data_IF_442162735029
#
_entry.id   IF_442162735029
#
_cell.length_a   1.000
_cell.length_b   1.000
_cell.length_c   1.000
_cell.angle_alpha   90.00
_cell.angle_beta   90.00
_cell.angle_gamma   90.00
#
_symmetry.space_group_name_H-M   'P 1'
#
loop_
_entity.id
_entity.type
_entity.pdbx_description
1 polymer ?
#
# COMPACT_ATOMS: atom_id res chain seq x y z
N UNK A 1 46.61 -5.88 23.25
CA UNK A 1 46.93 -4.68 22.80
C UNK A 1 45.80 -4.70 21.78
N UNK A 2 45.27 -3.39 21.86
CA UNK A 2 44.71 -2.42 22.76
C UNK A 2 43.76 -1.67 22.30
N UNK A 3 42.74 -1.42 23.45
CA UNK A 3 41.82 -0.68 23.48
C UNK A 3 41.34 0.60 23.31
N UNK A 4 40.87 1.57 22.74
CA UNK A 4 40.47 2.99 22.51
C UNK A 4 40.32 3.65 21.01
N UNK A 5 38.89 3.72 20.68
CA UNK A 5 38.59 5.12 19.27
C UNK A 5 37.54 4.99 19.46
N UNK A 6 36.38 4.82 20.49
CA UNK A 6 34.70 5.32 20.90
C UNK A 6 34.92 6.25 22.11
N UNK A 7 34.19 7.13 21.25
CA UNK A 7 34.18 8.12 22.38
C UNK A 7 34.03 9.91 22.02
N UNK A 8 34.44 10.50 20.74
CA UNK A 8 34.55 11.75 20.55
C UNK A 8 33.90 12.42 19.18
N UNK A 9 32.35 11.49 18.88
CA UNK A 9 32.23 12.24 17.82
C UNK A 9 30.58 12.80 18.49
N UNK A 10 30.20 12.25 19.58
CA UNK A 10 28.80 12.94 20.14
C UNK A 10 28.74 14.68 20.97
N UNK A 11 29.56 14.90 20.94
CA UNK A 11 29.61 15.87 21.75
C UNK A 11 29.95 17.45 21.13
N UNK A 12 30.18 17.36 20.03
CA UNK A 12 30.47 18.46 18.31
C UNK A 12 29.30 19.20 18.43
N UNK A 13 28.07 18.46 17.94
CA UNK A 13 26.71 19.20 17.95
C UNK A 13 25.73 19.69 18.75
N UNK A 14 25.91 19.09 20.25
CA UNK A 14 25.25 19.68 20.91
C UNK A 14 25.82 21.27 21.42
N UNK A 15 26.75 21.74 20.99
CA UNK A 15 27.41 22.90 21.32
C UNK A 15 27.12 24.20 20.43
N UNK A 16 26.84 23.85 19.24
CA UNK A 16 26.25 24.71 18.37
C UNK A 16 24.65 25.18 18.29
N UNK A 17 24.17 24.07 18.89
CA UNK A 17 22.80 23.96 19.32
C UNK A 17 22.51 24.79 20.70
N UNK A 18 23.34 24.39 21.46
CA UNK A 18 23.38 25.23 23.21
C UNK A 18 23.50 26.86 22.35
N UNK A 19 24.19 26.89 21.91
CA UNK A 19 24.47 28.34 21.50
C UNK A 19 23.32 28.98 20.94
N UNK A 20 22.97 28.88 20.10
CA UNK A 20 22.05 28.96 18.97
C UNK A 20 20.73 29.44 20.00
N UNK A 21 20.64 28.13 20.65
CA UNK A 21 19.23 28.30 21.77
C UNK A 21 19.57 29.81 22.69
N UNK A 22 20.83 29.47 23.22
CA UNK A 22 21.08 30.88 23.82
C UNK A 22 21.38 32.61 23.38
N UNK A 23 21.37 32.41 22.20
CA UNK A 23 21.31 33.45 21.30
C UNK A 23 19.91 34.10 21.07
N UNK A 24 19.38 33.10 20.72
CA UNK A 24 17.92 33.02 20.95
C UNK A 24 17.31 33.59 22.07
N UNK A 25 17.62 33.14 22.98
CA UNK A 25 17.12 33.71 24.64
C UNK A 25 17.24 35.12 24.82
N UNK A 26 18.31 35.08 24.91
CA UNK A 26 19.57 36.95 24.83
C UNK A 26 18.64 37.88 24.14
N UNK A 27 18.40 37.58 22.65
CA UNK A 27 17.54 38.24 21.58
C UNK A 27 16.19 38.61 22.48
N UNK A 28 15.23 37.53 22.79
CA UNK A 28 13.79 37.62 23.53
C UNK A 28 13.88 38.32 24.94
N UNK A 29 15.09 38.45 25.34
CA UNK A 29 15.20 39.05 27.13
C UNK A 29 15.95 40.63 26.39
N UNK A 30 16.63 40.88 25.39
CA UNK A 30 16.42 42.18 25.09
C UNK A 30 15.68 42.97 24.60
N UNK A 31 14.93 42.04 23.55
CA UNK A 31 13.86 42.73 22.98
C UNK A 31 12.51 43.05 23.69
N UNK A 32 12.21 42.56 25.25
CA UNK A 32 11.43 42.47 26.28
C UNK A 32 12.21 43.51 26.94
N UNK A 33 12.90 44.03 27.58
CA UNK A 33 13.55 45.21 27.74
C UNK A 33 13.47 46.20 27.34
N UNK A 34 12.88 46.47 25.71
CA UNK A 34 13.07 47.57 24.85
C UNK A 34 11.30 48.05 24.43
N UNK A 35 10.68 46.71 25.37
CA UNK A 35 9.47 46.90 25.14
C UNK A 35 8.55 47.95 25.71
N UNK A 36 7.48 48.90 24.95
CA UNK A 36 7.01 49.36 26.15
C UNK A 36 5.86 48.53 27.08
N UNK A 37 5.58 49.22 28.22
CA UNK A 37 4.58 49.04 28.97
C UNK A 37 3.29 49.00 28.42
N UNK A 38 2.86 47.22 28.37
CA UNK A 38 1.32 46.82 27.84
C UNK A 38 1.69 45.98 26.87
N UNK A 39 3.18 45.93 26.15
CA UNK A 39 3.01 44.78 24.92
C UNK A 39 3.71 43.42 25.62
N UNK A 40 3.15 42.65 25.28
CA UNK A 40 3.54 41.02 25.09
C UNK A 40 4.01 40.51 23.79
N UNK A 41 4.99 40.73 23.61
CA UNK A 41 5.39 40.35 22.09
C UNK A 41 6.04 38.57 22.76
N UNK A 42 6.33 38.18 23.28
CA UNK A 42 6.55 36.77 23.39
C UNK A 42 5.57 36.30 23.50
N UNK A 43 4.11 36.59 23.89
CA UNK A 43 2.76 35.92 24.02
C UNK A 43 2.49 36.18 22.73
N UNK A 44 2.21 36.90 21.54
CA UNK A 44 1.98 37.17 20.32
C UNK A 44 2.93 36.65 19.67
N UNK A 45 4.20 35.80 19.92
CA UNK A 45 5.24 35.40 18.94
C UNK A 45 4.76 33.73 19.65
N UNK A 46 4.37 33.35 20.28
CA UNK A 46 3.86 31.65 21.19
C UNK A 46 2.15 31.54 20.11
N UNK A 47 1.32 32.58 20.45
CA UNK A 47 0.18 32.64 19.78
C UNK A 47 -0.07 32.23 18.02
N UNK A 48 1.48 32.99 17.49
CA UNK A 48 1.43 32.65 16.00
C UNK A 48 1.84 30.98 15.90
N UNK A 49 2.86 30.94 16.58
CA UNK A 49 3.41 29.21 16.31
C UNK A 49 2.93 28.33 16.51
N UNK A 50 1.93 28.58 17.74
CA UNK A 50 0.34 27.72 17.77
C UNK A 50 -0.63 27.95 17.08
N UNK A 51 -1.02 29.13 16.06
CA UNK A 51 -1.68 28.77 14.84
C UNK A 51 -0.93 28.46 13.89
N UNK A 52 0.19 28.75 13.26
CA UNK A 52 0.96 27.54 12.85
C UNK A 52 0.89 26.15 12.54
N UNK A 53 0.79 25.83 13.77
CA UNK A 53 1.43 24.36 14.35
C UNK A 53 -0.23 23.94 14.38
N UNK A 54 -1.36 24.52 14.16
CA UNK A 54 -2.44 24.20 14.89
C UNK A 54 -3.20 24.29 13.08
N UNK A 55 -2.71 24.68 12.32
CA UNK A 55 -2.92 24.74 10.69
C UNK A 55 -2.50 24.14 10.00
N UNK A 56 -1.23 23.45 10.55
CA UNK A 56 0.01 22.27 9.67
C UNK A 56 -0.78 21.04 10.29
N UNK A 57 -1.29 21.00 11.46
CA UNK A 57 -1.89 19.77 12.21
C UNK A 57 -3.31 19.34 11.74
N UNK A 58 -3.64 20.51 11.00
CA UNK A 58 -5.07 20.11 10.80
C UNK A 58 -5.22 20.00 9.18
N UNK A 59 -3.82 20.60 8.43
CA UNK A 59 -3.58 19.97 6.58
C UNK A 59 -3.51 18.39 6.80
N UNK A 60 -2.13 18.42 7.84
CA UNK A 60 -2.05 16.85 7.96
C UNK A 60 -3.03 15.58 8.29
N UNK A 61 -4.16 16.29 9.00
CA UNK A 61 -5.12 15.20 9.26
C UNK A 61 -5.89 15.04 8.20
N UNK A 62 -6.19 16.61 7.16
CA UNK A 62 -7.03 16.24 6.33
C UNK A 62 -6.89 15.49 4.82
N UNK A 63 -5.28 15.42 4.73
CA UNK A 63 -4.70 14.90 3.59
C UNK A 63 -4.47 13.20 4.15
N UNK A 64 -4.53 12.92 5.62
CA UNK A 64 -5.33 11.76 5.92
C UNK A 64 -6.40 11.29 5.31
N UNK A 65 -6.87 10.49 4.44
CA UNK A 65 -8.37 10.79 4.14
C UNK A 65 -8.91 10.12 5.09
N UNK A 66 -10.02 9.63 5.19
CA UNK A 66 -11.52 8.64 5.84
C UNK A 66 -10.35 7.43 6.58
N UNK A 67 -8.64 7.76 7.42
CA UNK A 67 -8.48 7.06 8.20
C UNK A 67 -8.31 5.10 8.41
N UNK A 68 -9.22 4.81 6.99
CA UNK A 68 -8.53 2.91 7.26
C UNK A 68 -7.75 3.09 6.03
N UNK A 69 -6.84 2.33 5.94
CA UNK A 69 -5.73 1.63 5.06
C UNK A 69 -6.90 0.16 4.58
N UNK A 70 -7.46 0.33 3.22
CA UNK A 70 -8.10 -0.23 2.49
C UNK A 70 -7.10 -1.90 2.57
N UNK A 71 -6.94 -2.43 4.06
CA UNK A 71 -6.46 -3.68 3.74
C UNK A 71 -7.02 -4.80 2.79
N UNK A 72 -7.78 -4.38 2.45
CA UNK A 72 -8.92 -6.04 1.82
C UNK A 72 -8.51 -5.39 0.19
N UNK A 73 -8.07 -3.96 0.06
CA UNK A 73 -7.69 -4.05 -1.37
C UNK A 73 -6.46 -4.22 -1.75
N UNK A 74 -5.65 -3.81 -0.35
CA UNK A 74 -4.12 -4.07 -0.72
C UNK A 74 -3.63 -5.95 -0.24
N UNK A 75 -4.82 -6.39 0.14
CA UNK A 75 -4.36 -8.26 0.39
C UNK A 75 -5.18 -8.16 -0.93
N UNK A 76 -5.36 -8.32 -1.84
CA UNK A 76 -5.45 -8.59 -2.86
C UNK A 76 -4.96 -8.40 -4.22
N UNK A 77 -3.63 -7.92 -4.09
CA UNK A 77 -2.85 -7.12 -4.90
C UNK A 77 -1.77 -8.50 -5.30
N UNK A 78 -1.45 -8.29 -6.76
CA UNK A 78 -0.49 -9.28 -6.88
C UNK A 78 0.28 -8.44 -7.41
N UNK A 79 1.67 -8.32 -6.57
CA UNK A 79 2.73 -7.56 -6.94
C UNK A 79 3.33 -7.26 -8.24
N UNK A 80 3.96 -8.11 -8.85
CA UNK A 80 3.93 -8.16 -9.90
C UNK A 80 3.65 -8.31 -11.37
N UNK A 81 2.07 -8.65 -10.84
CA UNK A 81 0.87 -8.71 -11.81
C UNK A 81 0.43 -7.01 -12.65
N UNK A 82 0.60 -7.39 -14.11
CA UNK A 82 -0.34 -6.73 -14.79
C UNK A 82 -1.65 -7.00 -15.31
N UNK A 83 -2.87 -6.29 -15.19
CA UNK A 83 -3.85 -7.00 -15.76
C UNK A 83 -4.40 -6.89 -17.11
N UNK A 84 -3.98 -5.71 -17.49
CA UNK A 84 -3.95 -6.02 -19.28
C UNK A 84 -3.13 -7.01 -20.06
N UNK A 85 -2.29 -7.53 -19.07
CA UNK A 85 -1.76 -8.52 -20.06
C UNK A 85 -2.04 -9.95 -19.92
N UNK A 86 -2.70 -10.30 -18.25
CA UNK A 86 -3.53 -11.16 -17.35
C UNK A 86 -4.87 -11.46 -18.60
N UNK A 87 -5.42 -10.45 -18.84
CA UNK A 87 -6.58 -10.00 -20.13
C UNK A 87 -6.89 -11.22 -21.09
N UNK A 88 -4.91 -10.71 -21.77
CA UNK A 88 -4.53 -10.90 -22.94
C UNK A 88 -4.07 -13.10 -22.94
N UNK A 89 -3.60 -13.07 -21.63
CA UNK A 89 -2.79 -14.13 -21.52
C UNK A 89 -4.33 -15.24 -21.06
N UNK A 90 -5.09 -14.65 -20.56
CA UNK A 90 -6.36 -15.70 -20.25
C UNK A 90 -7.09 -15.34 -21.99
N UNK A 91 -7.39 -14.79 -22.51
CA UNK A 91 -7.46 -15.17 -23.49
C UNK A 91 -6.98 -16.23 -24.34
N UNK A 92 -5.20 -15.93 -24.45
CA UNK A 92 -4.53 -17.24 -25.45
C UNK A 92 -4.58 -18.45 -24.73
N UNK A 93 -4.29 -18.67 -23.56
CA UNK A 93 -4.69 -19.87 -22.81
C UNK A 93 -6.07 -20.63 -23.12
N UNK A 94 -6.93 -19.90 -23.77
CA UNK A 94 -8.58 -20.10 -24.18
C UNK A 94 -9.31 -20.44 -22.69
N UNK A 95 -8.93 -19.71 -21.66
CA UNK A 95 -9.97 -19.88 -20.58
C UNK A 95 -11.63 -19.59 -20.85
N UNK A 96 -11.57 -18.55 -21.60
CA UNK A 96 -13.23 -18.51 -22.11
C UNK A 96 -13.66 -19.81 -23.00
N UNK A 97 -13.16 -20.99 -23.35
CA UNK A 97 -14.16 -22.14 -23.49
C UNK A 97 -14.68 -23.03 -22.52
N UNK A 98 -13.90 -23.19 -21.50
CA UNK A 98 -14.78 -22.95 -20.62
C UNK A 98 -15.68 -22.24 -19.22
N UNK A 99 -14.90 -21.01 -19.28
CA UNK A 99 -15.81 -19.77 -18.13
C UNK A 99 -16.23 -19.55 -18.60
N UNK A 100 -17.14 -17.98 -18.44
CA UNK A 100 -17.79 -17.14 -18.88
C UNK A 100 -17.04 -15.84 -17.90
N UNK A 101 -16.43 -14.58 -18.80
CA UNK A 101 -14.99 -14.07 -18.17
C UNK A 101 -15.45 -12.54 -18.33
N UNK A 102 -16.30 -11.39 -17.69
CA UNK A 102 -16.24 -10.22 -18.33
C UNK A 102 -14.79 -9.85 -18.36
N UNK A 103 -15.12 -8.72 -19.58
CA UNK A 103 -14.23 -8.36 -20.34
C UNK A 103 -13.10 -8.92 -21.32
N UNK A 104 -13.38 -10.41 -21.10
CA UNK A 104 -12.81 -11.15 -22.50
C UNK A 104 -13.99 -11.45 -23.50
N UNK A 105 -13.15 -11.28 -24.80
CA UNK A 105 -14.16 -11.20 -26.02
C UNK A 105 -14.50 -12.75 -26.19
N UNK A 106 -15.77 -13.11 -26.38
CA UNK A 106 -16.26 -14.52 -26.79
C UNK A 106 -16.28 -15.23 -25.09
N UNK A 107 -15.55 -14.88 -24.27
CA UNK A 107 -15.41 -15.78 -22.93
C UNK A 107 -17.31 -15.68 -22.06
N UNK A 108 -17.78 -17.31 -23.21
CA UNK A 108 -19.00 -17.66 -22.70
C UNK A 108 -19.42 -19.15 -22.61
N UNK A 109 -17.82 -19.45 -22.03
CA UNK A 109 -18.02 -20.80 -21.62
C UNK A 109 -18.43 -21.11 -20.31
N UNK A 110 -19.40 -22.11 -19.91
CA UNK A 110 -20.34 -23.18 -19.22
C UNK A 110 -19.64 -24.04 -18.41
N UNK A 111 -18.96 -24.61 -18.40
CA UNK A 111 -18.39 -25.97 -18.16
C UNK A 111 -17.59 -25.66 -16.75
N UNK A 112 -17.01 -24.31 -16.41
CA UNK A 112 -16.97 -23.74 -15.03
C UNK A 112 -17.79 -22.77 -15.16
N UNK A 113 -17.38 -22.26 -13.26
CA UNK A 113 -18.41 -21.09 -13.12
C UNK A 113 -17.95 -20.14 -13.83
N UNK A 114 -18.97 -19.20 -13.87
CA UNK A 114 -18.62 -17.87 -14.18
C UNK A 114 -18.09 -17.15 -13.50
N UNK A 115 -17.28 -16.33 -14.07
CA UNK A 115 -15.65 -15.73 -13.27
C UNK A 115 -16.24 -14.06 -12.70
N UNK A 116 -17.43 -13.50 -12.94
CA UNK A 116 -17.64 -12.64 -12.42
C UNK A 116 -17.82 -12.37 -11.18
N UNK A 117 -17.38 -11.39 -10.36
CA UNK A 117 -17.39 -11.18 -8.73
C UNK A 117 -16.04 -11.88 -8.13
N UNK A 118 -15.52 -12.24 -8.89
CA UNK A 118 -14.36 -13.63 -8.27
C UNK A 118 -13.63 -13.09 -7.23
N UNK A 119 -13.48 -11.37 -7.39
CA UNK A 119 -12.48 -10.43 -6.44
C UNK A 119 -13.21 -10.86 -5.14
N UNK A 120 -14.43 -11.27 -4.86
CA UNK A 120 -15.32 -11.50 -3.50
C UNK A 120 -15.43 -12.69 -2.91
N UNK A 121 -14.94 -13.79 -3.83
CA UNK A 121 -14.84 -15.19 -3.42
C UNK A 121 -14.22 -15.65 -2.66
N UNK A 122 -14.46 -16.23 -1.61
CA UNK A 122 -13.67 -16.70 -0.07
C UNK A 122 -12.58 -18.01 -0.61
N UNK A 123 -12.84 -18.73 -0.95
CA UNK A 123 -12.21 -20.06 -1.87
C UNK A 123 -12.46 -19.92 -3.46
N UNK A 124 -11.13 -20.39 -4.06
CA UNK A 124 -11.02 -20.69 -5.27
C UNK A 124 -11.20 -22.05 -5.37
N UNK A 125 -11.91 -22.57 -6.10
CA UNK A 125 -13.16 -23.65 -6.98
C UNK A 125 -12.99 -24.74 -4.97
N UNK A 126 -13.62 -23.77 -4.30
CA UNK A 126 -14.04 -24.25 -3.09
C UNK A 126 -13.16 -25.36 -2.47
N UNK A 127 -11.30 -24.97 -2.98
CA UNK A 127 -10.47 -26.00 -1.96
C UNK A 127 -9.43 -25.01 -1.73
N UNK A 128 -9.01 -23.62 -2.02
CA UNK A 128 -8.01 -22.82 -1.78
C UNK A 128 -8.39 -21.19 -1.33
N UNK A 129 -8.17 -20.88 -0.07
CA UNK A 129 -8.69 -19.50 0.13
C UNK A 129 -8.19 -18.72 -1.10
N UNK A 130 -9.16 -17.45 -1.38
CA UNK A 130 -8.69 -16.56 -2.04
C UNK A 130 -7.67 -15.78 -1.56
N UNK A 131 -6.77 -15.94 -1.81
CA UNK A 131 -5.24 -15.05 -1.72
C UNK A 131 -4.76 -14.78 -3.02
N UNK A 132 -3.49 -14.32 -2.85
CA UNK A 132 -3.04 -13.84 -4.67
C UNK A 132 -1.65 -15.17 -4.88
N UNK A 133 -1.17 -15.68 -3.94
CA UNK A 133 -0.74 -16.84 -3.90
C UNK A 133 -0.58 -17.98 -4.45
N UNK A 134 -2.46 -18.21 -3.65
CA UNK A 134 -3.38 -19.41 -3.88
C UNK A 134 -3.52 -19.61 -5.29
N UNK A 135 -4.17 -18.47 -5.53
CA UNK A 135 -4.39 -18.46 -7.38
C UNK A 135 -3.26 -18.42 -8.00
N UNK A 136 -2.21 -17.98 -8.14
CA UNK A 136 -1.58 -18.25 -9.14
C UNK A 136 -1.30 -20.08 -8.69
N UNK A 137 -1.01 -20.64 -7.52
CA UNK A 137 -0.75 -21.74 -7.70
C UNK A 137 -2.08 -22.84 -8.12
N UNK A 138 -2.68 -22.18 -8.00
CA UNK A 138 -4.25 -22.50 -8.65
C UNK A 138 -4.08 -22.65 -10.51
N UNK A 139 -3.59 -21.18 -11.09
CA UNK A 139 -3.84 -21.25 -12.48
C UNK A 139 -2.55 -22.56 -12.60
N UNK A 140 -1.45 -22.29 -11.85
CA UNK A 140 -0.32 -23.22 -12.48
C UNK A 140 -0.36 -24.68 -12.48
N UNK A 141 -1.36 -25.60 -11.68
CA UNK A 141 -1.16 -26.62 -11.65
C UNK A 141 -2.56 -26.80 -10.78
N UNK A 142 -3.80 -26.77 -11.24
CA UNK A 142 -5.55 -26.81 -10.93
C UNK A 142 -5.32 -28.74 -9.93
N UNK A 143 -4.74 -29.86 -10.86
CA UNK A 143 -5.61 -31.25 -10.27
C UNK A 143 -4.44 -31.40 -9.28
N UNK A 144 -3.36 -30.44 -8.38
CA UNK A 144 -2.53 -30.66 -7.58
C UNK A 144 -3.16 -30.54 -6.28
N UNK A 145 -4.22 -29.85 -6.45
CA UNK A 145 -5.10 -29.11 -5.12
C UNK A 145 -6.11 -29.72 -5.23
N UNK A 146 -6.89 -30.01 -6.35
CA UNK A 146 -8.13 -30.87 -6.53
C UNK A 146 -7.84 -32.01 -7.49
N UNK A 147 -7.66 -33.02 -7.42
CA UNK A 147 -7.33 -33.98 -8.50
C UNK A 147 -8.49 -34.59 -9.24
N UNK A 148 -10.04 -34.51 -8.74
CA UNK A 148 -10.78 -34.66 -9.78
C UNK A 148 -11.73 -33.06 -10.52
N UNK A 149 -10.49 -32.31 -10.27
CA UNK A 149 -11.04 -30.89 -10.99
C UNK A 149 -11.19 -31.16 -12.57
N UNK A 150 -11.80 -30.57 -13.57
CA UNK A 150 -12.32 -30.91 -14.95
C UNK A 150 -10.79 -29.96 -15.67
N UNK A 151 -10.17 -28.52 -14.80
CA UNK A 151 -9.57 -27.62 -15.31
C UNK A 151 -8.26 -28.10 -15.61
N UNK A 152 -7.60 -28.51 -16.98
CA UNK A 152 -6.55 -29.34 -16.73
C UNK A 152 -5.14 -28.38 -16.58
N UNK A 153 -4.20 -29.16 -16.06
CA UNK A 153 -2.95 -28.24 -15.85
C UNK A 153 -2.46 -27.79 -17.22
N UNK A 154 -2.54 -26.15 -17.76
CA UNK A 154 -2.09 -25.78 -18.85
C UNK A 154 -0.72 -25.59 -19.41
N UNK A 155 0.26 -25.73 -18.39
CA UNK A 155 1.57 -25.01 -18.87
C UNK A 155 1.95 -23.66 -18.71
N UNK A 156 0.60 -22.80 -17.55
CA UNK A 156 1.36 -21.25 -17.47
C UNK A 156 2.18 -21.61 -16.64
N UNK A 157 2.76 -19.93 -16.09
CA UNK A 157 4.37 -20.21 -15.86
C UNK A 157 3.87 -19.36 -14.59
N UNK A 158 4.65 -19.18 -13.48
CA UNK A 158 4.34 -18.00 -12.40
C UNK A 158 4.01 -17.02 -12.44
N UNK A 159 5.07 -16.08 -13.85
CA UNK A 159 4.67 -14.55 -13.96
C UNK A 159 3.65 -14.34 -14.93
N UNK A 160 3.38 -15.81 -15.64
CA UNK A 160 2.25 -15.41 -16.60
C UNK A 160 0.77 -15.54 -15.53
N UNK A 161 0.95 -16.21 -14.49
CA UNK A 161 -0.61 -16.88 -13.53
C UNK A 161 -0.67 -15.48 -12.62
N UNK A 162 0.64 -14.46 -12.18
CA UNK A 162 0.57 -13.52 -11.75
C UNK A 162 -0.28 -12.20 -12.01
N UNK A 163 0.15 -12.21 -13.50
CA UNK A 163 -0.83 -11.01 -14.74
C UNK A 163 -2.33 -11.69 -14.51
N UNK A 164 -2.41 -12.67 -14.96
CA UNK A 164 -3.75 -13.43 -14.78
C UNK A 164 -4.54 -13.30 -13.78
N UNK A 165 -4.05 -13.75 -12.66
CA UNK A 165 -4.23 -13.41 -11.37
C UNK A 165 -4.55 -11.95 -10.67
N UNK A 166 -4.04 -10.75 -11.27
CA UNK A 166 -4.27 -9.74 -10.81
C UNK A 166 -5.61 -9.17 -11.89
N UNK A 167 -5.56 -9.92 -12.85
CA UNK A 167 -6.93 -9.53 -13.80
C UNK A 167 -8.16 -10.06 -13.37
N UNK A 168 -8.44 -11.06 -12.65
CA UNK A 168 -8.77 -11.69 -12.11
C UNK A 168 -9.58 -11.45 -10.80
N UNK A 169 -8.72 -10.37 -9.83
CA UNK A 169 -8.85 -9.30 -8.66
C UNK A 169 -9.66 -7.99 -9.60
N UNK A 170 -9.66 -7.80 -10.71
CA UNK A 170 -10.32 -6.47 -11.32
C UNK A 170 -11.56 -7.06 -11.15
N UNK A 171 -12.08 -8.83 -11.70
CA UNK A 171 -13.66 -8.53 -11.26
C UNK A 171 -14.49 -8.32 -10.08
N UNK A 172 -15.12 -7.43 -9.89
CA UNK A 172 -15.97 -7.08 -8.61
C UNK A 172 -17.55 -7.22 -8.83
N UNK A 173 -18.39 -7.14 -10.20
CA UNK A 173 -19.87 -6.73 -10.23
C UNK A 173 -20.12 -8.31 -11.46
N UNK A 174 -21.02 -8.42 -11.14
CA UNK A 174 -22.02 -9.84 -11.88
C UNK A 174 -22.17 -9.05 -13.25
#
# INVERSE_FOLDING_TARGET
MNASRRGRRGRLILIPALLLASAALAAVVTLWSLARPGADPVGDELARLGAWSGALLAKVRASAGNGAADWAEAALQVADGDPETGARLIAQYGCGACHTIPGIARARGSVGPALHGFRRQAYIAGVLPNRPGDLVNWLQSPPRYAPQTAMPDMGITEAEAEHMAAYLYTLDRR
#
